data_IF_765898004398
#
_entry.id   IF_765898004398
#
_cell.length_a   1.000
_cell.length_b   1.000
_cell.length_c   1.000
_cell.angle_alpha   90.00
_cell.angle_beta   90.00
_cell.angle_gamma   90.00
#
_symmetry.space_group_name_H-M   'P 1'
#
loop_
_entity.id
_entity.type
_entity.pdbx_description
1 polymer ?
#
# COMPACT_ATOMS: atom_id res chain seq x y z
N UNK A 1 -15.15 1.57 -16.13
CA UNK A 1 -13.79 2.09 -15.55
C UNK A 1 -13.92 1.55 -13.74
N UNK A 2 -14.90 1.37 -13.37
CA UNK A 2 -14.51 0.49 -12.09
C UNK A 2 -14.05 -0.97 -12.44
N UNK A 3 -14.34 -2.00 -13.37
CA UNK A 3 -13.86 -3.10 -14.02
C UNK A 3 -11.95 -3.16 -13.69
N UNK A 4 -11.36 -2.00 -14.16
CA UNK A 4 -9.82 -2.42 -14.77
C UNK A 4 -8.86 -1.59 -13.04
N UNK A 5 -10.23 -0.72 -12.58
CA UNK A 5 -9.47 -0.15 -10.97
C UNK A 5 -9.81 -1.81 -10.18
N UNK A 6 -10.71 -1.96 -10.11
CA UNK A 6 -10.62 -3.60 -9.32
C UNK A 6 -9.65 -4.59 -9.70
N UNK A 7 -9.11 -4.45 -10.46
CA UNK A 7 -8.34 -5.53 -11.33
C UNK A 7 -6.88 -5.24 -11.22
N UNK A 8 -6.44 -3.66 -10.46
CA UNK A 8 -5.20 -3.39 -10.70
C UNK A 8 -5.10 -3.01 -8.62
N UNK A 9 -6.38 -3.26 -8.28
CA UNK A 9 -6.31 -3.10 -6.53
C UNK A 9 -6.17 -4.10 -5.73
N UNK A 10 -5.64 -4.10 -4.63
CA UNK A 10 -5.75 -4.74 -3.30
C UNK A 10 -6.79 -5.32 -2.64
N UNK A 11 -7.16 -6.03 -2.30
CA UNK A 11 -8.17 -5.62 -0.60
C UNK A 11 -7.04 -5.78 0.35
N UNK A 12 -7.57 -5.07 1.76
CA UNK A 12 -7.15 -5.25 2.95
C UNK A 12 -6.24 -6.37 3.05
N UNK A 13 -7.20 -7.52 3.30
CA UNK A 13 -6.74 -9.32 3.36
C UNK A 13 -5.29 -9.69 2.31
N UNK A 14 -5.29 -8.90 0.88
CA UNK A 14 -3.88 -9.07 0.26
C UNK A 14 -2.83 -8.15 0.58
N UNK A 15 -3.04 -7.39 1.71
CA UNK A 15 -1.72 -6.36 1.31
C UNK A 15 -0.49 -6.69 1.80
N UNK A 16 -0.48 -8.32 2.64
CA UNK A 16 0.61 -8.44 3.01
C UNK A 16 1.47 -9.07 1.42
N UNK A 17 0.61 -9.28 0.69
CA UNK A 17 1.00 -9.74 -1.15
C UNK A 17 1.16 -8.50 -1.25
N UNK A 18 0.57 -7.57 -1.50
CA UNK A 18 0.70 -6.33 -2.16
C UNK A 18 2.23 -5.64 -1.74
N UNK A 19 2.53 -5.85 -0.38
CA UNK A 19 3.88 -4.97 -0.16
C UNK A 19 5.57 -6.02 -0.34
N UNK A 20 4.83 -7.42 -0.49
CA UNK A 20 5.97 -8.15 -1.10
C UNK A 20 6.21 -8.20 -2.98
N UNK A 21 4.74 -7.78 -3.03
CA UNK A 21 4.81 -7.67 -5.11
C UNK A 21 5.71 -6.54 -4.94
N UNK A 22 5.40 -5.52 -4.48
CA UNK A 22 5.66 -3.93 -4.32
C UNK A 22 7.18 -4.05 -4.24
N UNK A 23 7.75 -4.86 -3.09
CA UNK A 23 9.33 -5.10 -2.38
C UNK A 23 10.04 -5.64 -3.77
N UNK A 24 9.78 -6.63 -4.08
CA UNK A 24 10.46 -7.65 -5.32
C UNK A 24 10.22 -6.87 -6.24
N UNK A 25 9.01 -6.62 -6.98
CA UNK A 25 9.18 -5.16 -8.47
C UNK A 25 10.14 -4.11 -8.04
N UNK A 26 9.96 -3.88 -6.90
CA UNK A 26 10.95 -2.36 -7.25
C UNK A 26 12.64 -2.71 -6.95
N UNK A 27 12.95 -4.30 -6.74
CA UNK A 27 14.03 -4.62 -6.69
C UNK A 27 14.72 -4.46 -4.65
N UNK A 28 13.99 -3.87 -4.25
CA UNK A 28 13.81 -3.34 -2.72
C UNK A 28 14.02 -4.86 -1.27
N UNK A 29 13.11 -6.07 -2.27
CA UNK A 29 13.07 -7.63 -1.62
C UNK A 29 14.13 -8.49 -2.77
N UNK A 30 15.25 -8.65 -2.09
CA UNK A 30 16.33 -9.87 -3.06
C UNK A 30 15.56 -10.85 -2.62
N UNK A 31 15.15 -11.27 -1.73
CA UNK A 31 14.57 -12.51 -1.19
C UNK A 31 12.99 -12.95 -0.46
N UNK A 32 13.07 -13.95 -0.72
CA UNK A 32 11.07 -14.22 0.07
C UNK A 32 11.48 -13.97 1.33
N UNK A 33 10.84 -12.59 2.24
CA UNK A 33 10.48 -12.83 3.92
C UNK A 33 9.28 -13.40 4.04
N UNK A 34 9.07 -13.86 5.13
CA UNK A 34 7.61 -13.99 5.70
C UNK A 34 7.19 -12.67 5.98
N UNK A 35 6.17 -12.34 5.30
CA UNK A 35 5.52 -11.13 5.86
C UNK A 35 4.89 -11.72 7.44
N UNK A 36 4.65 -10.48 8.24
CA UNK A 36 3.70 -10.60 9.70
C UNK A 36 2.07 -11.09 9.02
N UNK A 37 1.60 -12.07 9.48
CA UNK A 37 -0.08 -11.87 9.16
C UNK A 37 -0.71 -10.74 9.61
N UNK A 38 -1.64 -10.25 8.53
CA UNK A 38 -2.79 -9.41 9.00
C UNK A 38 -3.24 -9.34 10.27
N UNK A 39 -3.77 -8.75 11.34
CA UNK A 39 -4.12 -8.39 12.40
C UNK A 39 -5.54 -8.31 12.29
N UNK A 40 -6.21 -9.87 13.21
CA UNK A 40 -7.73 -9.69 12.87
C UNK A 40 -8.01 -8.43 13.35
N UNK A 41 -9.42 -7.65 12.57
CA UNK A 41 -9.99 -6.20 12.48
C UNK A 41 -9.29 -5.24 11.77
N UNK A 42 -8.14 -5.71 11.18
CA UNK A 42 -7.09 -4.08 10.62
C UNK A 42 -8.19 -3.57 9.69
N UNK A 43 -9.26 -4.17 9.31
CA UNK A 43 -9.94 -3.80 7.99
C UNK A 43 -11.25 -2.69 8.87
N UNK A 44 -11.37 -3.00 10.01
CA UNK A 44 -12.70 -2.15 10.69
C UNK A 44 -11.63 -1.05 11.55
N UNK A 45 -10.40 -1.19 11.98
CA UNK A 45 -9.47 -0.48 12.42
C UNK A 45 -8.88 0.53 11.39
N UNK A 46 -8.83 2.00 12.67
CA UNK A 46 -8.30 2.72 11.92
C UNK A 46 -6.75 3.03 11.42
N UNK A 47 -7.27 4.70 10.97
CA UNK A 47 -5.78 4.61 9.70
C UNK A 47 -4.49 4.71 10.70
N UNK A 48 -4.72 5.05 11.66
CA UNK A 48 -3.35 4.61 12.74
C UNK A 48 -2.77 3.29 13.08
N UNK A 49 -3.71 2.16 13.36
CA UNK A 49 -3.49 0.92 13.31
C UNK A 49 -2.56 0.65 12.10
N UNK A 50 -3.56 0.77 11.03
CA UNK A 50 -2.99 0.44 9.68
C UNK A 50 -1.26 0.61 9.56
N UNK A 51 -1.48 2.13 9.32
CA UNK A 51 0.04 2.63 9.31
C UNK A 51 1.00 2.21 10.39
N UNK A 52 0.56 1.39 11.55
CA UNK A 52 2.02 0.91 12.22
C UNK A 52 2.10 -0.54 12.02
N UNK A 53 1.46 -1.16 11.26
CA UNK A 53 1.15 -2.38 11.05
C UNK A 53 2.04 -2.19 9.44
N UNK A 54 1.75 -1.55 8.75
CA UNK A 54 2.46 -1.37 7.70
C UNK A 54 4.27 -0.58 8.01
N UNK A 55 4.19 0.04 8.91
CA UNK A 55 5.78 0.53 9.23
C UNK A 55 6.71 -0.97 9.67
N UNK A 56 5.73 -2.02 10.61
CA UNK A 56 6.51 -2.96 11.45
C UNK A 56 6.50 -4.10 10.20
N UNK A 57 5.85 -4.14 9.56
CA UNK A 57 5.84 -4.84 8.01
C UNK A 57 7.01 -4.72 7.11
N UNK A 58 7.06 -3.37 7.07
CA UNK A 58 7.84 -3.23 5.72
C UNK A 58 9.33 -3.38 6.85
N UNK A 59 9.54 -2.74 7.91
CA UNK A 59 10.97 -2.70 8.82
C UNK A 59 11.18 -4.45 9.15
N UNK A 60 10.06 -5.91 8.82
CA UNK A 60 10.48 -6.85 8.75
C UNK A 60 11.07 -7.55 7.38
N UNK A 61 10.44 -6.90 6.58
CA UNK A 61 10.83 -6.85 5.00
C UNK A 61 12.16 -6.26 4.61
N UNK A 62 12.92 -5.13 5.21
CA UNK A 62 14.33 -4.67 5.38
C UNK A 62 14.35 -3.21 4.45
N UNK A 63 12.95 -2.80 4.41
CA UNK A 63 12.83 -1.56 4.12
C UNK A 63 12.00 -0.81 5.17
N UNK A 64 12.20 0.44 4.58
CA UNK A 64 11.18 1.78 5.52
C UNK A 64 10.02 1.94 4.57
N UNK A 65 8.92 2.34 5.10
CA UNK A 65 7.55 2.68 5.25
C UNK A 65 7.30 4.48 5.81
N UNK A 66 7.55 5.18 5.17
CA UNK A 66 6.95 6.35 5.35
C UNK A 66 5.18 6.65 5.16
N UNK A 67 4.34 7.56 5.99
CA UNK A 67 2.76 7.51 5.86
C UNK A 67 3.31 9.41 5.22
N UNK A 68 2.16 9.11 4.08
CA UNK A 68 2.78 10.57 3.48
C UNK A 68 0.74 11.04 3.08
N UNK A 69 0.88 12.06 3.76
CA UNK A 69 -0.83 12.76 3.28
C UNK A 69 -0.13 14.02 2.47
N UNK A 70 -1.05 14.16 1.75
CA UNK A 70 -0.83 15.16 0.59
C UNK A 70 -2.17 16.06 -0.13
N UNK A 71 -2.37 16.75 0.05
CA UNK A 71 -3.41 17.65 -0.32
C UNK A 71 -3.82 17.07 -1.92
N UNK A 72 -5.30 17.42 -1.95
CA UNK A 72 -5.83 16.82 -3.38
C UNK A 72 -5.37 17.52 -4.34
N UNK A 73 -5.02 19.01 -4.79
CA UNK A 73 -4.24 19.68 -5.87
C UNK A 73 -2.89 19.16 -5.58
N UNK A 74 -2.16 18.35 -5.36
CA UNK A 74 -0.85 18.06 -5.23
C UNK A 74 -0.50 16.33 -5.12
N UNK A 75 -1.61 15.77 -5.45
CA UNK A 75 -1.37 14.16 -5.65
C UNK A 75 -0.95 13.58 -6.94
N UNK A 76 -1.07 14.54 -8.23
CA UNK A 76 -0.62 14.35 -9.26
C UNK A 76 1.12 14.26 -9.11
N UNK A 77 1.44 15.76 -8.55
CA UNK A 77 2.99 15.59 -8.26
C UNK A 77 3.40 14.70 -7.61
N UNK A 78 2.89 14.51 -6.40
CA UNK A 78 3.64 13.30 -5.74
C UNK A 78 3.61 11.76 -6.60
N UNK A 79 2.44 11.19 -7.30
CA UNK A 79 2.30 10.07 -7.78
C UNK A 79 3.72 10.11 -9.36
N UNK A 80 3.49 11.35 -9.55
CA UNK A 80 5.08 11.97 -10.49
C UNK A 80 6.21 11.27 -9.97
N UNK A 81 6.23 11.99 -8.62
CA UNK A 81 7.85 11.75 -8.00
C UNK A 81 8.10 10.49 -6.80
N UNK A 82 6.89 10.00 -6.57
CA UNK A 82 6.81 8.67 -5.53
C UNK A 82 7.90 7.59 -6.19
N UNK A 83 8.57 7.40 -6.06
CA UNK A 83 9.29 5.97 -6.04
C UNK A 83 8.36 4.59 -5.76
N UNK A 84 8.60 3.43 -5.20
CA UNK A 84 7.26 2.72 -5.05
C UNK A 84 6.98 3.05 -3.87
N UNK A 85 5.29 3.04 -4.06
CA UNK A 85 4.83 3.37 -2.85
C UNK A 85 2.67 2.49 -3.04
N UNK A 86 2.31 2.32 -1.43
CA UNK A 86 1.76 2.03 -1.55
C UNK A 86 0.31 3.03 -1.33
N UNK A 87 -0.72 3.20 -2.12
CA UNK A 87 -1.82 4.22 -2.31
C UNK A 87 -2.80 3.73 -1.33
N UNK A 88 -3.48 4.12 -0.54
CA UNK A 88 -4.94 4.02 -0.32
C UNK A 88 -5.72 4.74 -0.72
N UNK A 89 -6.93 3.93 -1.32
CA UNK A 89 -7.80 4.68 -2.33
C UNK A 89 -9.30 4.70 -1.39
N UNK A 90 -9.64 5.84 -1.08
CA UNK A 90 -11.19 6.30 -0.40
C UNK A 90 -12.16 5.46 -1.27
N UNK A 91 -12.84 5.03 -0.73
CA UNK A 91 -14.15 4.09 -1.20
C UNK A 91 -15.29 4.98 -0.72
N UNK A 92 -16.28 4.49 -1.39
CA UNK A 92 -17.93 5.37 -0.72
C UNK A 92 -18.08 4.12 0.91
N UNK A 93 -19.20 5.28 1.32
CA UNK A 93 -19.29 4.91 2.89
C UNK A 93 -19.93 3.37 2.76
N UNK A 94 -18.98 2.55 3.66
CA UNK A 94 -19.42 1.15 3.51
C UNK A 94 -18.68 -0.19 2.45
N UNK A 95 -17.82 0.20 2.16
CA UNK A 95 -16.72 -0.64 1.45
C UNK A 95 -15.29 -0.55 1.91
N UNK A 96 -14.86 -1.24 2.08
CA UNK A 96 -13.23 -1.99 2.72
C UNK A 96 -12.54 -1.17 1.78
N UNK A 97 -11.94 -0.67 2.51
CA UNK A 97 -10.71 0.08 1.58
C UNK A 97 -9.96 -0.44 0.43
N UNK A 98 -9.47 0.01 -0.26
CA UNK A 98 -8.64 -0.49 -1.57
C UNK A 98 -6.83 -0.03 -1.16
N UNK A 99 -6.31 -0.81 -2.18
CA UNK A 99 -4.84 -0.32 -2.23
C UNK A 99 -4.39 -0.40 -3.44
N UNK A 100 -3.33 0.09 -3.84
CA UNK A 100 -2.55 0.45 -5.07
C UNK A 100 -1.24 0.74 -5.16
N UNK A 101 -0.40 -0.31 -5.36
CA UNK A 101 1.24 -0.22 -5.32
C UNK A 101 1.05 0.04 -6.93
N UNK A 102 2.29 1.36 -6.82
CA UNK A 102 2.97 2.39 -7.36
C UNK A 102 4.66 1.87 -7.30
N UNK A 103 4.79 1.34 -8.87
CA UNK A 103 6.34 1.21 -8.52
C UNK A 103 7.10 2.13 -9.44
N UNK A 104 6.41 2.85 -9.99
CA UNK A 104 7.63 4.42 -10.03
C UNK A 104 6.62 5.49 -10.22
N UNK A 105 6.32 6.97 -10.54
CA UNK A 105 6.27 7.85 -10.86
C UNK A 105 6.44 7.86 -13.14
N UNK A 106 5.55 8.35 -13.37
CA UNK A 106 5.58 8.13 -15.00
C UNK A 106 7.07 9.76 -15.29
N UNK A 107 8.07 9.30 -15.23
CA UNK A 107 8.64 10.21 -16.06
C UNK A 107 9.95 9.33 -17.14
#
# INVERSE_FOLDING_TARGET
MEDHLNRLTWSISDLDQALEALGRASGLLSQALETPPLPEGLAEAGGAELSRWLETTARRLDFEAEPVDTPYPEVEQLIQRAGPALLRLPLPYGETARFLALLRGGR
#
